data_IF_224206362518
#
_entry.id   IF_224206362518
#
_cell.length_a   1.000
_cell.length_b   1.000
_cell.length_c   1.000
_cell.angle_alpha   90.00
_cell.angle_beta   90.00
_cell.angle_gamma   90.00
#
_symmetry.space_group_name_H-M   'P 1'
#
loop_
_entity.id
_entity.type
_entity.pdbx_description
1 polymer ?
#
# COMPACT_ATOMS: atom_id res chain seq x y z
N UNK A 1 -1.97 6.20 17.82
CA UNK A 1 -1.17 4.73 17.78
C UNK A 1 -1.50 4.28 15.85
N UNK A 2 -2.63 4.46 15.51
CA UNK A 2 -2.53 4.73 14.33
C UNK A 2 -1.74 5.63 13.59
N UNK A 3 -1.48 6.67 13.83
CA UNK A 3 -0.54 7.75 13.66
C UNK A 3 1.04 7.52 13.60
N UNK A 4 1.30 6.82 14.82
CA UNK A 4 2.90 6.62 14.80
C UNK A 4 3.08 4.98 14.06
N UNK A 5 1.95 4.69 13.56
CA UNK A 5 2.05 3.12 12.83
C UNK A 5 2.23 3.71 11.56
N UNK A 6 1.26 4.62 11.12
CA UNK A 6 1.44 5.03 9.29
C UNK A 6 2.91 5.86 9.40
N UNK A 7 2.94 6.49 10.43
CA UNK A 7 4.56 7.32 10.05
C UNK A 7 5.65 6.41 10.13
N UNK A 8 5.16 5.41 10.82
CA UNK A 8 6.91 4.67 10.70
C UNK A 8 6.60 3.38 9.31
N UNK A 9 5.54 3.65 9.09
CA UNK A 9 5.50 2.85 7.83
C UNK A 9 5.72 3.60 6.42
N UNK A 10 5.46 4.90 6.05
CA UNK A 10 5.47 5.70 5.15
C UNK A 10 7.20 6.18 5.53
N UNK A 11 8.14 6.00 6.39
CA UNK A 11 9.17 6.28 6.75
C UNK A 11 10.17 5.18 6.21
N UNK A 12 9.32 4.07 6.34
CA UNK A 12 9.85 2.53 5.58
C UNK A 12 10.24 2.54 4.41
N UNK A 13 8.87 2.76 3.27
CA UNK A 13 8.66 2.62 2.39
C UNK A 13 8.93 3.89 1.54
N UNK A 14 8.89 5.26 1.88
CA UNK A 14 8.83 5.99 0.96
C UNK A 14 10.25 6.51 0.69
N UNK A 15 11.38 6.65 2.54
CA UNK A 15 12.47 6.87 3.04
C UNK A 15 13.81 5.26 2.67
N UNK A 16 13.35 4.42 3.31
CA UNK A 16 14.31 3.16 3.38
C UNK A 16 14.20 2.20 1.93
N UNK A 17 12.99 1.78 1.17
CA UNK A 17 12.65 1.42 0.32
C UNK A 17 12.17 2.31 -0.67
N UNK A 18 11.95 3.27 -0.94
CA UNK A 18 11.70 4.45 -1.69
C UNK A 18 13.01 5.31 -1.88
N UNK A 19 12.77 6.51 -2.59
CA UNK A 19 13.91 7.17 -2.77
C UNK A 19 15.06 7.78 -2.34
N UNK A 20 14.50 8.30 -0.42
CA UNK A 20 15.37 7.96 0.67
C UNK A 20 14.43 9.43 1.54
N UNK A 21 15.52 9.43 2.53
CA UNK A 21 15.10 10.40 3.85
C UNK A 21 16.04 11.50 4.31
N UNK A 22 15.31 12.46 4.68
CA UNK A 22 16.64 13.16 5.70
C UNK A 22 16.59 12.86 6.74
N UNK A 23 18.21 12.48 7.36
CA UNK A 23 18.31 12.63 8.53
C UNK A 23 17.94 13.36 9.96
N UNK A 24 17.31 12.66 10.50
CA UNK A 24 16.30 13.22 11.70
C UNK A 24 15.42 14.23 11.42
N UNK A 25 14.94 14.09 10.06
CA UNK A 25 14.15 14.83 9.69
C UNK A 25 14.80 16.13 9.22
N UNK A 26 15.44 16.54 9.24
CA UNK A 26 16.69 18.03 9.25
C UNK A 26 16.07 18.24 7.51
N UNK A 27 15.55 19.45 6.74
CA UNK A 27 14.73 19.44 5.61
C UNK A 27 13.94 18.95 4.95
N UNK A 28 13.16 17.96 5.62
CA UNK A 28 11.98 17.33 5.03
C UNK A 28 10.86 18.07 4.85
N UNK A 29 10.32 19.16 5.81
CA UNK A 29 9.23 20.24 5.56
C UNK A 29 9.56 20.69 4.23
N UNK A 30 11.16 21.28 4.57
CA UNK A 30 11.24 22.32 3.02
C UNK A 30 11.47 21.95 1.85
N UNK A 31 11.55 20.41 1.72
CA UNK A 31 11.99 19.85 0.38
C UNK A 31 10.48 19.41 0.11
N UNK A 32 9.12 18.81 0.79
CA UNK A 32 7.90 18.71 0.54
C UNK A 32 7.33 20.56 0.16
N UNK A 33 7.68 21.11 0.97
CA UNK A 33 7.02 22.27 0.68
C UNK A 33 7.78 22.89 -0.60
N UNK A 34 8.78 22.62 -1.46
CA UNK A 34 9.26 22.56 -2.49
C UNK A 34 8.65 21.95 -3.54
N UNK A 35 8.50 20.51 -3.26
CA UNK A 35 8.21 19.80 -4.37
C UNK A 35 6.19 19.89 -4.61
N UNK A 36 6.04 20.49 -3.51
CA UNK A 36 4.67 20.98 -3.59
C UNK A 36 4.24 22.17 -4.42
N UNK A 37 5.30 22.93 -4.49
CA UNK A 37 5.10 24.43 -4.82
C UNK A 37 5.23 24.18 -6.32
N UNK A 38 6.32 23.30 -6.48
CA UNK A 38 6.31 22.85 -8.30
C UNK A 38 5.64 22.36 -8.72
N UNK A 39 5.58 21.29 -8.07
CA UNK A 39 3.79 20.33 -8.61
C UNK A 39 2.58 21.12 -8.89
N UNK A 40 2.10 21.81 -8.07
CA UNK A 40 1.55 22.95 -8.01
C UNK A 40 1.40 24.41 -9.36
N UNK A 41 2.74 24.13 -9.38
CA UNK A 41 2.78 25.20 -10.59
C UNK A 41 3.18 24.68 -11.78
N UNK A 42 3.20 23.25 -11.97
CA UNK A 42 3.18 22.58 -13.13
C UNK A 42 1.87 22.29 -13.74
N UNK A 43 0.89 21.64 -12.95
CA UNK A 43 -0.45 21.60 -12.75
C UNK A 43 -0.93 22.95 -13.35
N UNK A 44 -1.05 23.89 -12.63
CA UNK A 44 -1.43 25.28 -13.25
C UNK A 44 -0.92 26.07 -14.58
N UNK A 45 0.34 25.46 -15.22
CA UNK A 45 0.82 25.62 -16.57
C UNK A 45 -0.07 24.56 -17.23
N UNK A 46 0.41 23.41 -17.04
CA UNK A 46 -0.58 22.24 -18.01
C UNK A 46 -1.57 22.68 -18.10
N UNK A 47 -2.73 22.62 -17.26
CA UNK A 47 -3.99 23.48 -17.08
C UNK A 47 -4.22 24.20 -18.39
N UNK A 48 -3.75 25.57 -18.71
CA UNK A 48 -3.39 26.69 -19.52
C UNK A 48 -3.03 26.00 -20.74
N UNK A 49 -2.27 25.17 -21.19
CA UNK A 49 -1.67 24.53 -21.81
C UNK A 49 -2.83 23.58 -22.67
N UNK A 50 -3.20 23.00 -21.83
CA UNK A 50 -4.54 21.89 -22.41
C UNK A 50 -5.50 22.57 -23.04
N UNK A 51 -5.84 23.72 -22.63
CA UNK A 51 -6.84 24.84 -22.53
C UNK A 51 -6.77 25.05 -24.57
N UNK A 52 -5.82 25.51 -24.46
CA UNK A 52 -4.93 25.85 -25.98
C UNK A 52 -4.58 24.75 -26.89
N UNK A 53 -5.35 23.35 -26.45
CA UNK A 53 -4.67 22.25 -27.14
C UNK A 53 -3.05 21.99 -27.25
N UNK A 54 -2.03 22.47 -26.29
CA UNK A 54 -0.90 22.04 -26.19
C UNK A 54 -0.01 21.18 -26.02
N UNK A 55 0.74 20.57 -25.74
CA UNK A 55 1.32 19.07 -25.77
C UNK A 55 1.33 19.64 -24.32
N UNK A 56 1.25 18.85 -23.12
CA UNK A 56 1.52 19.02 -21.52
C UNK A 56 3.38 19.26 -21.48
N UNK A 57 3.32 19.40 -20.25
CA UNK A 57 5.01 19.44 -20.10
C UNK A 57 4.99 18.33 -19.23
N UNK A 58 6.01 17.19 -19.33
CA UNK A 58 6.04 16.03 -18.71
C UNK A 58 7.16 16.02 -18.20
N UNK A 59 7.51 16.28 -17.03
CA UNK A 59 8.55 16.25 -16.51
C UNK A 59 9.75 14.91 -16.24
N UNK A 60 8.65 13.93 -16.32
CA UNK A 60 9.05 12.73 -15.73
C UNK A 60 9.54 11.40 -17.02
N UNK A 61 9.31 12.34 -18.65
CA UNK A 61 9.52 11.18 -19.34
C UNK A 61 11.02 11.39 -19.85
N UNK A 62 11.08 10.30 -20.51
CA UNK A 62 12.89 10.03 -20.88
C UNK A 62 13.10 10.91 -21.86
N UNK A 63 12.88 11.80 -22.00
CA UNK A 63 13.26 12.60 -23.82
C UNK A 63 13.13 13.92 -22.91
N UNK A 64 12.51 14.64 -21.85
CA UNK A 64 12.29 16.20 -21.18
C UNK A 64 13.44 16.73 -20.94
N UNK A 65 12.70 17.87 -22.15
CA UNK A 65 13.83 18.84 -22.90
C UNK A 65 13.32 20.62 -21.79
N UNK A 66 13.96 21.02 -20.70
CA UNK A 66 14.36 21.85 -20.14
C UNK A 66 14.24 23.21 -20.48
N UNK A 67 14.73 23.17 -21.71
CA UNK A 67 14.88 24.27 -22.52
C UNK A 67 13.93 24.50 -23.61
N UNK A 68 13.25 23.86 -23.64
CA UNK A 68 11.75 23.20 -24.69
C UNK A 68 10.77 23.06 -23.96
N UNK A 69 10.71 23.32 -22.40
CA UNK A 69 9.58 23.39 -21.23
C UNK A 69 9.48 24.57 -20.84
N UNK A 70 10.68 25.34 -21.10
CA UNK A 70 10.55 26.97 -20.61
C UNK A 70 9.93 27.76 -21.78
N UNK A 71 10.76 27.44 -23.25
CA UNK A 71 10.04 28.27 -24.56
C UNK A 71 8.40 27.86 -24.43
N UNK A 72 8.08 26.72 -24.09
CA UNK A 72 6.80 26.52 -23.93
C UNK A 72 6.34 27.21 -23.17
N UNK A 73 6.53 27.24 -21.58
CA UNK A 73 5.58 28.41 -20.72
C UNK A 73 6.08 29.51 -20.83
N UNK A 74 7.09 30.46 -21.61
CA UNK A 74 7.37 31.68 -22.11
C UNK A 74 5.87 31.79 -23.15
N UNK A 75 5.91 31.41 -23.99
CA UNK A 75 5.14 30.98 -25.51
C UNK A 75 3.72 31.29 -24.64
N UNK A 76 3.17 30.75 -23.54
CA UNK A 76 2.41 30.66 -22.93
C UNK A 76 1.94 31.54 -22.48
N UNK A 77 3.00 32.02 -21.66
CA UNK A 77 2.77 33.49 -21.15
C UNK A 77 2.57 34.69 -21.74
N UNK A 78 2.93 35.18 -23.34
CA UNK A 78 2.78 35.40 -24.44
C UNK A 78 1.73 35.69 -24.89
N UNK A 79 1.17 34.10 -25.33
CA UNK A 79 0.01 33.83 -26.03
C UNK A 79 -1.64 34.40 -25.60
N UNK A 80 -1.30 33.64 -23.79
CA UNK A 80 -2.84 33.95 -23.10
C UNK A 80 -3.22 35.14 -23.21
N UNK A 81 -4.67 35.31 -22.74
CA UNK A 81 -4.98 36.76 -22.86
C UNK A 81 -5.20 37.04 -21.26
N UNK A 82 -4.83 37.89 -20.93
CA UNK A 82 -5.20 38.43 -19.29
C UNK A 82 -6.05 38.61 -18.88
N UNK A 83 -7.30 37.97 -19.13
CA UNK A 83 -8.69 37.39 -18.70
C UNK A 83 -9.01 35.86 -18.86
N UNK A 84 -8.08 35.22 -19.59
CA UNK A 84 -8.42 33.72 -19.27
C UNK A 84 -8.15 33.12 -17.76
N UNK A 85 -8.97 31.87 -17.78
CA UNK A 85 -8.68 31.11 -17.09
C UNK A 85 -8.89 29.92 -16.97
N UNK A 86 -7.95 28.80 -16.94
CA UNK A 86 -7.78 27.79 -16.62
C UNK A 86 -8.46 26.77 -15.78
N UNK A 87 -9.18 25.85 -15.23
CA UNK A 87 -9.32 24.55 -14.10
C UNK A 87 -8.36 23.97 -14.33
N UNK A 88 -8.27 23.09 -13.03
CA UNK A 88 -7.03 22.61 -12.87
C UNK A 88 -7.30 21.21 -11.85
N UNK A 89 -6.86 20.30 -11.73
CA UNK A 89 -7.64 19.22 -10.44
C UNK A 89 -5.95 19.39 -9.34
N UNK A 90 -6.92 19.58 -8.14
CA UNK A 90 -6.05 19.69 -7.13
C UNK A 90 -6.52 17.99 -6.22
N UNK A 91 -5.83 17.17 -5.96
CA UNK A 91 -5.75 16.08 -5.16
C UNK A 91 -5.56 16.19 -3.84
N UNK A 92 -6.22 15.72 -2.82
CA UNK A 92 -6.07 16.61 -1.27
C UNK A 92 -5.35 14.96 -1.04
N UNK A 93 -4.23 14.70 -0.69
CA UNK A 93 -3.33 13.78 -0.41
C UNK A 93 -3.74 12.77 1.03
N UNK A 94 -5.01 13.46 1.63
CA UNK A 94 -5.35 12.65 3.13
C UNK A 94 -6.91 12.03 2.55
N UNK A 95 -7.55 12.95 1.96
CA UNK A 95 -9.08 12.35 1.26
C UNK A 95 -8.91 11.53 0.03
N UNK A 96 -7.83 11.90 -1.04
CA UNK A 96 -7.58 10.97 -2.19
C UNK A 96 -9.08 11.60 -2.93
N UNK A 97 -9.56 13.29 -2.68
CA UNK A 97 -10.83 14.08 -3.15
C UNK A 97 -9.81 15.20 -4.03
N UNK A 98 -10.45 14.44 -5.85
CA UNK A 98 -10.12 15.13 -6.54
C UNK A 98 -10.63 16.67 -6.79
N UNK A 99 -10.44 18.29 -6.02
CA UNK A 99 -10.90 19.41 -6.74
C UNK A 99 -11.04 20.04 -7.52
N UNK A 100 -11.84 20.82 -8.18
CA UNK A 100 -11.12 21.21 -8.94
C UNK A 100 -11.05 22.84 -8.63
N UNK A 101 -10.28 23.49 -9.19
CA UNK A 101 -9.94 25.03 -8.69
C UNK A 101 -9.54 25.43 -9.92
N UNK A 102 -10.14 26.83 -10.09
CA UNK A 102 -9.85 27.51 -11.08
C UNK A 102 -8.85 28.98 -10.69
N UNK A 103 -7.62 28.49 -11.73
CA UNK A 103 -6.26 29.12 -12.20
C UNK A 103 -6.55 30.76 -12.54
N UNK A 104 -6.50 31.44 -12.65
CA UNK A 104 -6.08 33.38 -13.29
C UNK A 104 -5.07 33.39 -14.12
N UNK A 105 -4.77 33.96 -14.41
CA UNK A 105 -3.33 34.54 -15.87
C UNK A 105 -2.41 34.82 -14.47
N UNK A 106 -2.87 35.73 -13.11
CA UNK A 106 -1.81 36.11 -12.17
C UNK A 106 -1.12 34.89 -11.29
N UNK A 107 -2.27 33.98 -11.39
CA UNK A 107 -1.80 32.54 -10.80
C UNK A 107 -1.02 31.97 -11.82
N UNK A 108 -0.97 31.64 -13.19
CA UNK A 108 -0.13 31.23 -14.09
C UNK A 108 1.35 32.23 -14.08
N UNK A 109 1.65 33.35 -14.05
CA UNK A 109 2.53 34.04 -13.98
C UNK A 109 3.39 34.14 -13.20
N UNK A 110 2.65 33.50 -11.69
CA UNK A 110 3.42 33.11 -10.50
C UNK A 110 3.68 31.61 -10.92
N UNK A 111 3.08 30.79 -11.10
CA UNK A 111 3.71 29.42 -11.40
C UNK A 111 4.65 29.27 -12.51
N UNK A 112 4.60 30.06 -13.01
CA UNK A 112 6.34 30.04 -14.19
C UNK A 112 6.82 30.41 -13.77
N UNK A 113 7.01 31.69 -12.89
CA UNK A 113 8.08 32.31 -12.10
C UNK A 113 8.87 31.42 -10.71
N UNK A 114 7.82 30.21 -10.53
CA UNK A 114 7.78 28.97 -9.19
C UNK A 114 8.75 28.11 -10.09
N UNK A 115 8.05 27.66 -11.59
CA UNK A 115 8.54 26.53 -12.40
C UNK A 115 10.37 26.84 -12.84
N UNK A 116 10.40 28.14 -13.22
CA UNK A 116 11.35 28.92 -13.26
C UNK A 116 12.84 28.58 -12.03
N UNK A 117 12.07 28.72 -11.21
CA UNK A 117 13.00 29.14 -9.33
C UNK A 117 13.92 27.40 -9.54
N UNK A 118 13.33 26.65 -10.28
CA UNK A 118 13.58 25.12 -10.29
C UNK A 118 14.26 24.67 -11.51
N UNK A 119 14.34 25.37 -12.28
CA UNK A 119 14.62 24.92 -13.67
C UNK A 119 13.66 24.24 -14.26
N UNK A 120 12.56 23.71 -13.92
CA UNK A 120 11.32 23.23 -14.60
C UNK A 120 11.75 21.65 -14.07
N UNK A 121 12.51 20.99 -13.61
CA UNK A 121 13.13 20.46 -12.91
C UNK A 121 12.63 20.02 -11.42
N UNK A 122 12.42 18.62 -10.61
CA UNK A 122 11.66 18.56 -9.79
C UNK A 122 13.12 18.60 -8.78
N UNK A 123 13.00 19.92 -7.81
CA UNK A 123 13.73 20.04 -6.44
C UNK A 123 14.12 18.72 -5.66
N UNK A 124 15.64 18.52 -5.65
CA UNK A 124 16.31 17.39 -5.43
C UNK A 124 16.61 17.58 -3.98
N UNK A 125 15.48 16.53 -3.43
CA UNK A 125 15.97 16.36 -2.02
C UNK A 125 16.85 16.68 -1.21
N UNK A 126 17.94 16.46 -2.00
CA UNK A 126 19.56 16.64 -1.25
C UNK A 126 20.01 17.99 -1.13
N UNK A 127 19.12 18.86 -1.36
CA UNK A 127 19.61 20.25 -1.65
C UNK A 127 19.40 21.24 -0.17
N UNK A 128 17.96 20.25 0.70
CA UNK A 128 17.48 20.83 1.62
C UNK A 128 18.07 20.38 3.53
N UNK A 129 18.82 19.44 2.97
CA UNK A 129 19.36 19.14 3.90
C UNK A 129 20.68 17.50 3.95
N UNK A 130 20.75 16.77 5.19
CA UNK A 130 21.19 15.53 4.86
C UNK A 130 20.49 14.23 4.16
N UNK A 131 20.56 14.07 3.48
CA UNK A 131 19.95 13.41 2.20
C UNK A 131 20.54 11.94 2.59
N UNK A 132 19.73 10.88 2.73
CA UNK A 132 20.14 9.21 3.32
C UNK A 132 19.37 9.06 1.86
N UNK A 133 20.29 7.98 0.85
CA UNK A 133 19.17 7.86 -0.91
C UNK A 133 18.92 6.09 0.14
N UNK A 134 18.10 6.13 -0.28
CA UNK A 134 17.35 4.75 -0.12
C UNK A 134 17.99 3.50 -0.63
N UNK A 135 17.69 2.29 -0.02
CA UNK A 135 18.15 0.95 -0.90
C UNK A 135 18.01 0.79 -2.61
N UNK A 136 16.95 1.07 -2.72
CA UNK A 136 16.61 1.02 -4.30
C UNK A 136 17.42 1.72 -5.12
N UNK A 137 17.62 3.11 -4.97
CA UNK A 137 18.72 4.20 -5.49
C UNK A 137 20.35 3.60 -5.19
N UNK A 138 20.58 2.93 -4.22
CA UNK A 138 22.24 2.59 -3.90
C UNK A 138 22.53 1.18 -4.80
N UNK A 139 21.54 0.63 -4.90
CA UNK A 139 21.64 -0.76 -5.61
C UNK A 139 21.62 -0.73 -7.11
N UNK A 140 20.73 0.52 -7.51
CA UNK A 140 20.85 0.87 -8.90
C UNK A 140 22.17 1.50 -9.34
N UNK A 141 22.80 2.59 -8.43
CA UNK A 141 23.77 3.13 -8.68
C UNK A 141 24.85 2.35 -8.82
N UNK A 142 24.87 1.03 -8.07
CA UNK A 142 25.81 -0.10 -7.94
C UNK A 142 25.72 -0.73 -8.82
N UNK A 143 24.98 -1.36 -9.54
CA UNK A 143 24.85 -2.13 -10.99
C UNK A 143 24.98 -1.24 -12.02
N UNK A 144 25.15 -0.36 -12.15
CA UNK A 144 25.32 1.37 -13.09
C UNK A 144 26.87 1.14 -12.87
N UNK A 145 27.17 1.07 -11.91
CA UNK A 145 28.99 1.32 -11.45
C UNK A 145 29.63 -0.51 -12.47
N UNK A 146 28.72 -1.23 -12.42
CA UNK A 146 29.17 -2.36 -13.16
C UNK A 146 28.58 -2.54 -14.53
N UNK A 147 28.02 -1.70 -14.85
CA UNK A 147 27.34 -1.92 -16.75
C UNK A 147 26.47 -3.31 -16.31
N UNK A 148 25.40 -3.45 -16.04
CA UNK A 148 24.85 -4.51 -15.47
C UNK A 148 23.83 -4.60 -16.76
N UNK A 149 23.58 -5.47 -17.28
CA UNK A 149 22.59 -5.75 -18.68
C UNK A 149 21.10 -4.99 -18.41
N UNK A 150 20.49 -4.36 -18.41
CA UNK A 150 19.12 -3.83 -18.13
C UNK A 150 18.08 -4.83 -17.64
N UNK A 151 18.18 -5.81 -18.20
CA UNK A 151 16.92 -6.66 -18.02
C UNK A 151 17.52 -7.58 -17.03
N UNK A 152 19.08 -7.58 -15.96
CA UNK A 152 19.22 -7.69 -14.53
C UNK A 152 18.74 -6.57 -13.80
N UNK A 153 18.86 -5.17 -14.02
CA UNK A 153 18.39 -4.35 -13.48
C UNK A 153 17.36 -4.55 -13.21
N UNK A 154 16.52 -4.42 -14.31
CA UNK A 154 15.18 -4.29 -13.60
C UNK A 154 14.37 -5.93 -12.93
N UNK A 155 15.04 -7.02 -13.16
CA UNK A 155 15.15 -8.16 -12.21
C UNK A 155 14.86 -7.86 -11.21
N UNK A 156 16.18 -7.20 -10.52
CA UNK A 156 16.99 -7.04 -8.81
C UNK A 156 16.00 -5.75 -8.51
N UNK A 157 15.87 -4.65 -9.49
CA UNK A 157 14.87 -3.86 -8.83
C UNK A 157 13.60 -4.03 -8.93
N UNK A 158 12.80 -3.93 -9.74
CA UNK A 158 11.73 -4.35 -10.11
C UNK A 158 10.75 -5.94 -9.48
N UNK A 159 11.75 -6.83 -9.37
CA UNK A 159 11.55 -8.51 -8.78
C UNK A 159 11.57 -8.14 -7.50
N UNK A 160 13.25 -7.78 -7.03
CA UNK A 160 13.54 -8.43 -6.15
C UNK A 160 13.48 -7.17 -4.91
N UNK A 161 14.14 -6.28 -5.06
CA UNK A 161 14.11 -4.77 -4.28
C UNK A 161 13.01 -4.32 -3.76
N UNK A 162 11.83 -4.38 -5.10
CA UNK A 162 10.38 -3.50 -4.93
C UNK A 162 9.91 -5.09 -3.88
N UNK A 163 9.92 -5.89 -4.20
CA UNK A 163 9.16 -7.13 -3.45
C UNK A 163 9.20 -7.09 -2.34
N UNK A 164 11.06 -7.38 -1.97
CA UNK A 164 11.22 -7.05 -0.59
C UNK A 164 10.67 -5.92 0.03
N UNK A 165 10.96 -4.86 -0.46
CA UNK A 165 10.54 -3.18 0.04
C UNK A 165 9.08 -3.30 0.14
N UNK A 166 8.02 -3.89 -0.33
CA UNK A 166 6.88 -3.66 -0.10
C UNK A 166 6.70 -4.57 0.60
N UNK A 167 7.10 -5.97 1.40
CA UNK A 167 7.16 -6.74 2.97
C UNK A 167 7.37 -5.68 3.87
N UNK A 168 8.74 -5.34 3.86
CA UNK A 168 9.52 -4.66 4.95
C UNK A 168 8.85 -3.54 5.88
N UNK A 169 8.59 -2.66 4.14
CA UNK A 169 7.32 -1.43 4.29
C UNK A 169 6.50 -1.87 5.79
N UNK A 170 5.54 -2.68 5.52
CA UNK A 170 4.45 -2.94 6.31
C UNK A 170 4.91 -3.63 7.96
N UNK A 171 6.25 -4.21 7.71
CA UNK A 171 6.88 -4.21 9.07
C UNK A 171 6.69 -3.44 10.08
N UNK A 172 6.94 -2.07 10.12
CA UNK A 172 7.01 -1.12 11.41
C UNK A 172 5.40 -1.49 11.46
N UNK A 173 4.09 -1.32 10.90
CA UNK A 173 3.18 -1.30 11.33
C UNK A 173 2.54 -2.65 12.36
N UNK A 174 2.99 -3.72 11.43
CA UNK A 174 2.98 -5.19 12.19
C UNK A 174 3.52 -4.89 13.84
N UNK A 175 4.72 -4.97 14.02
CA UNK A 175 5.65 -4.91 15.06
C UNK A 175 4.82 -3.62 16.32
N UNK A 176 4.08 -2.67 15.65
CA UNK A 176 3.42 -1.86 16.92
C UNK A 176 2.11 -2.84 17.01
N UNK A 177 1.55 -3.44 15.88
CA UNK A 177 -0.01 -4.10 16.18
C UNK A 177 0.58 -5.37 17.24
N UNK A 178 1.71 -6.41 16.98
CA UNK A 178 2.12 -7.39 17.45
C UNK A 178 2.39 -7.45 19.21
N UNK A 179 2.97 -5.73 19.16
CA UNK A 179 3.50 -4.98 20.96
C UNK A 179 1.92 -5.04 21.54
N UNK A 180 0.99 -4.33 21.18
CA UNK A 180 -0.20 -4.55 21.44
C UNK A 180 -0.59 -5.60 21.73
N UNK A 181 -0.66 -6.43 20.81
CA UNK A 181 -1.56 -7.84 21.00
C UNK A 181 -0.73 -8.72 22.48
N UNK A 182 0.78 -8.45 22.53
CA UNK A 182 1.39 -9.01 23.33
C UNK A 182 1.27 -8.38 24.61
N UNK A 183 0.65 -7.32 25.23
CA UNK A 183 0.50 -6.35 26.17
C UNK A 183 -0.81 -6.83 26.52
N UNK A 184 -1.87 -7.35 25.81
CA UNK A 184 -3.22 -7.38 26.08
C UNK A 184 -3.53 -8.99 26.15
N UNK A 185 -2.97 -9.83 25.52
CA UNK A 185 -2.46 -11.33 26.11
C UNK A 185 -1.72 -11.42 27.04
N UNK A 186 -0.83 -10.95 27.67
CA UNK A 186 -0.13 -11.09 28.77
C UNK A 186 -0.75 -10.34 29.91
N UNK A 187 -1.59 -9.41 29.53
CA UNK A 187 -2.80 -8.31 30.77
C UNK A 187 -3.73 -9.71 31.21
N UNK A 188 -3.91 -10.94 30.21
CA UNK A 188 -5.10 -11.81 30.70
C UNK A 188 -6.26 -11.58 30.23
N UNK A 189 -5.96 -9.98 29.74
CA UNK A 189 -7.60 -9.24 28.97
C UNK A 189 -7.83 -10.02 27.75
N UNK A 190 -7.67 -10.84 26.77
CA UNK A 190 -8.18 -11.81 25.45
C UNK A 190 -8.57 -12.68 26.76
N UNK A 191 -8.34 -13.51 27.26
CA UNK A 191 -9.00 -14.72 27.83
C UNK A 191 -10.25 -14.47 28.13
N UNK A 192 -10.70 -13.40 28.62
CA UNK A 192 -11.97 -12.62 29.63
C UNK A 192 -12.79 -12.09 28.18
N UNK A 193 -12.47 -11.53 26.86
CA UNK A 193 -13.12 -11.38 26.42
C UNK A 193 -13.54 -13.05 25.43
N UNK A 194 -12.47 -13.15 25.22
CA UNK A 194 -13.10 -15.13 24.61
C UNK A 194 -13.76 -15.61 25.37
N UNK A 195 -13.75 -15.21 26.82
CA UNK A 195 -14.54 -15.93 27.16
C UNK A 195 -16.55 -15.33 26.99
N UNK A 196 -16.61 -14.18 27.10
CA UNK A 196 -17.67 -13.36 26.68
C UNK A 196 -18.04 -13.80 25.47
N UNK A 197 -17.01 -13.81 24.67
CA UNK A 197 -17.26 -13.73 23.22
C UNK A 197 -17.98 -15.42 22.60
N UNK A 198 -17.76 -16.26 23.65
CA UNK A 198 -18.06 -17.61 23.72
C UNK A 198 -19.53 -18.22 23.20
N UNK A 199 -20.40 -17.43 23.98
CA UNK A 199 -21.53 -17.53 24.40
C UNK A 199 -22.15 -17.16 22.95
N UNK A 200 -21.81 -16.20 22.31
CA UNK A 200 -21.87 -15.37 20.81
C UNK A 200 -21.72 -16.24 20.24
N UNK A 201 -20.41 -17.03 19.49
CA UNK A 201 -19.77 -17.43 18.27
C UNK A 201 -20.14 -18.99 18.92
N UNK A 202 -20.47 -19.52 19.53
CA UNK A 202 -20.97 -20.83 19.79
C UNK A 202 -22.59 -21.13 18.90
N UNK A 203 -23.57 -20.09 18.81
CA UNK A 203 -24.81 -19.78 18.05
C UNK A 203 -24.13 -19.99 16.80
N UNK A 204 -23.39 -19.89 15.82
CA UNK A 204 -22.80 -19.50 14.62
C UNK A 204 -22.07 -21.00 14.28
N UNK A 205 -21.83 -21.37 15.32
CA UNK A 205 -20.80 -23.16 15.32
C UNK A 205 -19.25 -22.68 15.07
N UNK A 206 -19.02 -21.56 15.82
CA UNK A 206 -17.47 -21.18 15.97
C UNK A 206 -17.79 -20.96 17.36
N UNK A 207 -15.98 -21.70 17.86
CA UNK A 207 -15.86 -21.59 19.73
C UNK A 207 -15.18 -20.38 19.78
N UNK A 208 -15.33 -19.67 21.12
CA UNK A 208 -15.13 -18.76 21.89
C UNK A 208 -13.20 -18.51 21.48
N UNK A 209 -12.33 -19.45 21.53
CA UNK A 209 -11.16 -19.04 21.26
C UNK A 209 -11.02 -18.98 19.39
N UNK A 210 -11.88 -18.97 18.61
CA UNK A 210 -11.85 -18.16 16.95
C UNK A 210 -11.98 -17.30 17.08
N UNK A 211 -12.60 -16.38 18.24
CA UNK A 211 -12.45 -14.47 18.44
C UNK A 211 -11.10 -14.06 18.24
N UNK A 212 -10.38 -14.36 18.98
CA UNK A 212 -8.93 -13.47 19.17
C UNK A 212 -8.07 -13.88 17.48
N UNK A 213 -7.83 -15.02 16.84
CA UNK A 213 -8.19 -14.93 15.29
C UNK A 213 -8.50 -14.29 14.60
N UNK A 214 -9.57 -13.76 14.51
CA UNK A 214 -10.36 -13.20 13.66
C UNK A 214 -10.48 -11.45 14.07
N UNK A 215 -10.31 -11.16 15.83
CA UNK A 215 -10.03 -10.03 16.00
C UNK A 215 -8.61 -9.55 15.32
N UNK A 216 -7.85 -10.19 15.36
CA UNK A 216 -6.00 -10.47 15.11
C UNK A 216 -6.28 -9.94 13.29
N UNK A 217 -7.19 -10.69 12.72
CA UNK A 217 -7.51 -10.60 10.86
C UNK A 217 -7.88 -9.51 10.86
N UNK A 218 -8.63 -8.77 11.23
CA UNK A 218 -8.92 -7.49 11.35
C UNK A 218 -7.91 -6.36 10.57
N UNK A 219 -6.83 -6.53 11.62
CA UNK A 219 -5.74 -5.81 11.25
C UNK A 219 -4.67 -6.60 9.79
N UNK A 220 -4.29 -7.54 10.71
CA UNK A 220 -3.59 -8.19 9.28
C UNK A 220 -4.22 -10.21 9.41
N UNK A 221 -4.66 -10.83 8.17
CA UNK A 221 -5.35 -12.12 8.18
C UNK A 221 -4.09 -12.76 8.46
N UNK A 222 -2.96 -12.53 7.59
CA UNK A 222 -1.74 -13.61 8.17
C UNK A 222 -1.20 -14.02 9.58
N UNK A 223 -1.03 -12.82 10.77
CA UNK A 223 -1.13 -13.20 12.01
C UNK A 223 -2.44 -13.75 12.23
N UNK A 224 -3.50 -13.33 12.07
CA UNK A 224 -4.86 -13.83 12.75
C UNK A 224 -5.04 -15.65 12.38
N UNK A 225 -4.14 -15.87 11.10
CA UNK A 225 -4.15 -17.45 10.87
C UNK A 225 -3.08 -17.84 11.36
N UNK A 226 -1.90 -17.57 11.59
CA UNK A 226 -0.70 -17.87 12.63
C UNK A 226 -1.57 -18.29 14.12
N UNK A 227 -2.18 -17.25 14.41
CA UNK A 227 -2.47 -17.23 15.90
C UNK A 227 -3.94 -18.45 15.97
N UNK A 228 -4.18 -18.75 15.46
CA UNK A 228 -5.92 -20.10 14.84
C UNK A 228 -4.78 -21.58 15.12
N UNK A 229 -3.67 -21.49 15.46
CA UNK A 229 -2.80 -22.45 15.90
C UNK A 229 -2.82 -22.98 17.12
N UNK A 230 -3.64 -21.78 18.12
CA UNK A 230 -3.87 -22.20 19.31
C UNK A 230 -5.00 -22.85 19.47
N UNK A 231 -5.56 -22.97 18.56
CA UNK A 231 -6.82 -23.87 19.06
C UNK A 231 -6.59 -25.10 18.69
N UNK A 232 -6.82 -25.93 19.75
CA UNK A 232 -6.84 -27.49 20.01
C UNK A 232 -7.45 -28.33 18.57
N UNK A 233 -9.00 -27.82 18.91
CA UNK A 233 -10.02 -28.91 18.09
C UNK A 233 -9.62 -28.28 16.60
N UNK A 234 -9.13 -29.51 16.03
CA UNK A 234 -8.74 -29.29 14.57
C UNK A 234 -10.19 -28.66 13.13
N UNK A 235 -11.06 -28.81 13.84
CA UNK A 235 -12.18 -28.97 12.87
C UNK A 235 -12.60 -27.05 13.43
N UNK A 236 -12.36 -26.84 14.47
CA UNK A 236 -12.96 -24.83 14.93
C UNK A 236 -11.74 -24.46 14.28
N UNK A 237 -10.38 -24.62 14.36
CA UNK A 237 -9.13 -24.48 13.62
C UNK A 237 -9.38 -24.02 12.23
N UNK A 238 -9.88 -25.00 11.67
CA UNK A 238 -9.92 -25.37 9.90
C UNK A 238 -11.10 -24.31 9.79
N UNK A 239 -12.50 -24.52 10.37
CA UNK A 239 -13.55 -23.06 10.45
C UNK A 239 -12.85 -21.93 10.82
N UNK A 240 -12.12 -21.66 11.40
CA UNK A 240 -11.68 -20.04 12.14
C UNK A 240 -10.71 -19.87 10.31
N UNK A 241 -9.98 -20.65 10.58
CA UNK A 241 -8.81 -20.07 8.97
C UNK A 241 -9.67 -19.88 7.97
N UNK A 242 -10.88 -20.59 7.49
CA UNK A 242 -11.49 -20.35 6.34
C UNK A 242 -12.14 -18.80 7.01
N UNK A 243 -12.51 -18.44 8.30
CA UNK A 243 -13.55 -17.63 7.87
C UNK A 243 -12.81 -16.11 8.76
N UNK A 244 -11.22 -16.64 9.07
CA UNK A 244 -11.15 -15.19 8.97
C UNK A 244 -10.65 -13.85 8.13
N UNK A 245 -10.47 -14.72 7.20
CA UNK A 245 -10.20 -13.87 6.02
C UNK A 245 -10.71 -12.73 5.17
N UNK A 246 -12.26 -12.64 5.89
CA UNK A 246 -13.77 -12.54 5.16
C UNK A 246 -13.62 -11.35 5.67
N UNK A 247 -13.10 -10.29 6.47
CA UNK A 247 -12.99 -8.91 7.22
C UNK A 247 -12.21 -8.51 6.38
N UNK A 248 -12.23 -6.70 5.47
CA UNK A 248 -11.54 -6.82 5.95
C UNK A 248 -10.25 -6.11 6.35
N UNK A 249 -9.04 -6.30 6.40
CA UNK A 249 -7.78 -5.67 6.88
C UNK A 249 -7.34 -4.98 5.86
N UNK A 250 -6.01 -3.55 6.61
CA UNK A 250 -5.63 -2.71 6.44
C UNK A 250 -5.28 -2.87 5.03
N UNK A 251 -4.39 -3.72 4.65
CA UNK A 251 -3.88 -3.87 2.98
C UNK A 251 -5.61 -4.04 2.18
N UNK A 252 -6.45 -4.53 2.80
CA UNK A 252 -7.88 -4.89 1.74
C UNK A 252 -8.30 -3.19 1.28
N UNK A 253 -8.57 -2.55 2.28
CA UNK A 253 -8.63 -1.28 2.70
C UNK A 253 -8.65 0.02 1.08
N UNK A 254 -7.17 0.27 1.15
CA UNK A 254 -6.76 1.15 -0.60
C UNK A 254 -7.85 -0.28 -1.39
N UNK A 255 -7.65 -1.05 -1.90
CA UNK A 255 -7.97 -1.94 -2.35
C UNK A 255 -9.75 -1.08 -2.96
N UNK A 256 -10.36 -1.79 -1.55
CA UNK A 256 -11.73 -1.54 -1.74
C UNK A 256 -12.23 -0.09 -1.86
N UNK A 257 -11.57 0.88 -1.38
CA UNK A 257 -11.65 2.59 -1.54
C UNK A 257 -11.21 2.62 -3.41
N UNK A 258 -10.44 2.74 -3.47
CA UNK A 258 -9.76 2.34 -5.26
C UNK A 258 -11.14 1.78 -6.18
N UNK A 259 -12.15 0.77 -5.85
CA UNK A 259 -13.11 -0.01 -6.22
C UNK A 259 -14.43 1.19 -5.91
N UNK A 260 -14.39 1.65 -4.65
CA UNK A 260 -15.53 2.51 -4.10
C UNK A 260 -15.38 3.59 -4.53
N UNK A 261 -14.35 4.23 -5.40
CA UNK A 261 -14.30 5.57 -6.32
C UNK A 261 -14.35 5.18 -7.73
N UNK A 262 -14.13 4.10 -7.78
CA UNK A 262 -14.31 3.85 -9.58
C UNK A 262 -16.17 3.81 -9.98
N UNK A 263 -16.33 3.11 -9.47
CA UNK A 263 -17.87 2.02 -9.48
C UNK A 263 -18.75 3.29 -8.39
N UNK A 264 -18.51 3.62 -7.65
CA UNK A 264 -19.77 4.58 -6.59
C UNK A 264 -19.65 6.09 -6.62
N UNK A 265 -18.54 6.79 -7.00
CA UNK A 265 -17.73 8.15 -7.07
C UNK A 265 -17.61 8.14 -5.73
N UNK A 266 -16.38 7.75 -4.92
CA UNK A 266 -15.95 8.19 -3.67
C UNK A 266 -16.87 7.95 -2.56
N UNK A 267 -17.81 7.00 -2.63
CA UNK A 267 -18.50 7.07 -0.96
C UNK A 267 -18.45 6.35 -0.12
N UNK A 268 -18.02 6.76 1.60
CA UNK A 268 -17.44 6.96 2.12
C UNK A 268 -18.72 5.76 3.44
N UNK A 269 -19.50 5.36 2.47
CA UNK A 269 -20.82 4.48 3.06
C UNK A 269 -20.30 2.72 2.36
N UNK A 270 -20.03 2.87 0.96
CA UNK A 270 -19.12 1.53 0.65
C UNK A 270 -18.19 0.63 1.14
N UNK A 271 -16.81 1.65 1.78
CA UNK A 271 -15.48 1.19 2.77
C UNK A 271 -16.57 0.33 3.74
N UNK A 272 -17.02 1.42 4.75
CA UNK A 272 -17.96 1.04 6.22
C UNK A 272 -18.78 -0.24 5.53
N UNK A 273 -19.74 -0.41 4.43
CA UNK A 273 -20.21 -1.14 4.64
C UNK A 273 -19.57 -2.85 4.18
N UNK A 274 -18.04 -2.70 3.76
CA UNK A 274 -17.46 -3.87 3.00
C UNK A 274 -17.27 -4.82 4.71
N UNK A 275 -17.22 -3.60 5.86
CA UNK A 275 -16.69 -4.34 7.19
C UNK A 275 -18.29 -5.30 7.58
N UNK A 276 -19.31 -4.44 7.50
CA UNK A 276 -20.40 -5.20 7.59
C UNK A 276 -21.06 -6.15 6.76
N UNK A 277 -20.34 -6.45 5.25
CA UNK A 277 -20.77 -7.08 5.17
C UNK A 277 -19.70 -8.63 4.91
N UNK A 278 -18.17 -8.70 5.50
CA UNK A 278 -17.52 -9.09 5.82
C UNK A 278 -17.70 -10.25 7.50
N UNK A 279 -18.22 -9.16 8.20
CA UNK A 279 -18.96 -9.48 9.64
C UNK A 279 -20.23 -10.72 8.94
N UNK A 280 -21.49 -10.44 8.33
CA UNK A 280 -22.09 -10.89 7.94
C UNK A 280 -22.11 -12.44 7.14
N UNK A 281 -20.60 -13.04 5.90
CA UNK A 281 -20.20 -13.52 5.78
C UNK A 281 -19.49 -14.33 6.48
N UNK A 282 -19.15 -13.92 7.05
CA UNK A 282 -17.94 -14.83 8.71
C UNK A 282 -19.53 -15.29 9.43
N UNK A 283 -20.71 -14.69 9.99
CA UNK A 283 -21.90 -15.83 10.31
C UNK A 283 -22.56 -16.43 9.36
N UNK A 284 -22.87 -16.11 8.67
CA UNK A 284 -23.47 -17.16 7.16
C UNK A 284 -22.39 -18.28 7.21
N UNK A 285 -21.43 -17.75 6.57
CA UNK A 285 -20.04 -18.99 6.46
C UNK A 285 -19.98 -20.15 7.56
N UNK A 286 -20.10 -19.69 8.76
CA UNK A 286 -20.03 -20.40 9.93
C UNK A 286 -21.59 -21.13 10.01
N UNK A 287 -22.72 -21.03 9.84
CA UNK A 287 -23.76 -21.84 9.63
C UNK A 287 -23.42 -22.28 8.66
N UNK A 288 -23.38 -22.67 7.64
CA UNK A 288 -22.92 -22.85 6.87
C UNK A 288 -22.37 -24.21 6.47
N UNK A 289 -20.79 -23.62 7.15
CA UNK A 289 -20.10 -24.90 7.37
C UNK A 289 -20.48 -26.00 8.44
N UNK A 290 -21.03 -25.20 9.26
CA UNK A 290 -22.03 -26.50 10.56
C UNK A 290 -22.58 -27.40 10.21
N UNK A 291 -23.18 -26.58 8.54
CA UNK A 291 -24.68 -28.15 8.54
C UNK A 291 -23.66 -28.86 7.71
N UNK A 292 -22.10 -29.06 7.09
CA UNK A 292 -21.31 -29.66 5.95
C UNK A 292 -21.26 -30.79 6.92
N UNK A 293 -20.98 -31.95 6.76
CA UNK A 293 -20.60 -33.24 7.15
C UNK A 293 -18.98 -33.10 7.97
N UNK A 294 -18.76 -32.55 7.18
CA UNK A 294 -16.99 -32.01 7.88
C UNK A 294 -16.62 -31.48 8.64
N UNK A 295 -17.56 -30.78 9.22
CA UNK A 295 -17.63 -29.81 10.28
C UNK A 295 -19.11 -29.74 11.17
N UNK A 296 -19.58 -30.60 10.88
CA UNK A 296 -21.14 -31.34 11.86
C UNK A 296 -20.38 -31.51 13.15
N UNK A 297 -21.02 -30.82 14.33
CA UNK A 297 -21.02 -30.87 15.55
C UNK A 297 -20.71 -30.09 16.43
N UNK A 298 -20.54 -30.38 17.89
CA UNK A 298 -21.03 -29.03 18.52
C UNK A 298 -19.35 -28.67 18.69
N UNK A 299 -18.88 -27.27 18.86
CA UNK A 299 -18.18 -26.44 19.03
C UNK A 299 -16.97 -27.23 20.74
N UNK A 300 -16.15 -27.37 20.28
CA UNK A 300 -15.12 -27.67 21.84
C UNK A 300 -15.82 -26.69 23.37
N UNK A 301 -15.64 -27.21 24.14
CA UNK A 301 -16.29 -26.40 25.31
C UNK A 301 -15.00 -25.27 25.77
N UNK A 302 -15.46 -24.57 25.83
CA UNK A 302 -14.47 -23.04 26.22
C UNK A 302 -13.90 -23.12 27.33
N UNK A 303 -13.01 -24.15 27.74
CA UNK A 303 -12.25 -24.20 29.07
C UNK A 303 -11.10 -23.45 29.19
N UNK A 304 -11.18 -22.43 30.03
CA UNK A 304 -9.38 -21.83 30.07
C UNK A 304 -9.80 -21.07 31.46
N UNK A 305 -8.49 -21.20 32.05
CA UNK A 305 -8.25 -20.50 33.59
C UNK A 305 -8.22 -19.15 33.07
N UNK A 306 -8.86 -18.05 34.28
CA UNK A 306 -9.10 -16.30 33.68
C UNK A 306 -7.95 -16.12 34.74
N UNK A 307 -6.97 -16.30 34.05
CA UNK A 307 -5.38 -15.24 34.55
C UNK A 307 -6.17 -14.30 35.76
N UNK A 308 -5.36 -14.08 36.71
CA UNK A 308 -5.25 -12.78 37.32
C UNK A 308 -4.61 -11.61 36.89
N UNK A 309 -5.01 -10.50 36.47
CA UNK A 309 -4.22 -9.35 35.94
C UNK A 309 -3.13 -9.21 36.44
N UNK A 310 -2.27 -8.87 35.83
CA UNK A 310 -0.93 -8.89 35.69
C UNK A 310 0.16 -7.49 34.60
N UNK A 311 0.44 -6.41 35.11
CA UNK A 311 1.21 -5.68 34.38
C UNK A 311 2.29 -6.40 33.75
N UNK A 312 2.34 -6.96 32.53
CA UNK A 312 3.90 -6.94 31.45
C UNK A 312 4.98 -6.88 31.74
N UNK A 313 6.05 -7.38 32.12
CA UNK A 313 7.41 -6.81 31.62
C UNK A 313 7.55 -6.29 30.42
N UNK A 314 8.37 -5.21 30.27
CA UNK A 314 8.51 -4.87 28.78
C UNK A 314 9.12 -5.66 28.31
N UNK A 315 10.04 -6.54 28.46
CA UNK A 315 11.28 -7.64 28.06
C UNK A 315 10.67 -8.88 27.42
N UNK A 316 9.12 -9.16 28.28
CA UNK A 316 8.73 -10.07 27.63
C UNK A 316 7.98 -9.83 26.49
N UNK A 317 7.37 -8.96 26.49
CA UNK A 317 6.09 -8.18 25.37
C UNK A 317 7.31 -8.04 24.35
N UNK A 318 8.78 -6.96 24.42
CA UNK A 318 9.43 -7.61 23.27
C UNK A 318 9.63 -8.62 22.66
N UNK A 319 10.31 -9.17 23.81
CA UNK A 319 10.40 -10.73 23.29
C UNK A 319 9.33 -11.13 22.50
N UNK A 320 8.03 -11.37 23.29
CA UNK A 320 7.05 -11.73 22.29
C UNK A 320 6.73 -11.02 20.81
N UNK A 321 7.22 -10.27 20.85
CA UNK A 321 7.24 -8.84 19.32
C UNK A 321 8.30 -9.63 18.85
N UNK A 322 9.12 -9.32 19.29
CA UNK A 322 9.90 -10.14 17.99
C UNK A 322 9.97 -11.56 17.51
N UNK A 323 10.06 -12.17 17.94
CA UNK A 323 9.34 -13.43 17.92
C UNK A 323 8.23 -14.17 16.81
N UNK A 324 7.31 -13.19 16.66
CA UNK A 324 6.54 -13.11 16.09
C UNK A 324 6.79 -12.48 15.06
N UNK A 325 7.26 -11.29 14.93
CA UNK A 325 7.79 -10.43 14.32
C UNK A 325 8.81 -11.27 13.10
N UNK A 326 10.07 -11.55 13.81
CA UNK A 326 10.91 -12.34 12.60
C UNK A 326 10.02 -13.45 11.79
N UNK A 327 9.31 -14.21 12.60
CA UNK A 327 8.32 -15.49 12.09
C UNK A 327 7.66 -15.05 10.91
N UNK A 328 6.93 -13.42 10.98
CA UNK A 328 6.08 -13.14 10.29
C UNK A 328 7.08 -12.53 8.61
N UNK A 329 8.45 -11.75 9.16
CA UNK A 329 9.29 -11.97 7.95
C UNK A 329 9.64 -12.73 7.19
N UNK A 330 10.10 -13.75 8.16
CA UNK A 330 10.55 -14.66 7.36
C UNK A 330 10.02 -16.05 6.53
N UNK A 331 8.46 -15.79 6.95
CA UNK A 331 7.77 -16.59 6.15
C UNK A 331 6.92 -15.74 4.71
N UNK A 332 6.16 -14.61 5.19
CA UNK A 332 5.80 -13.90 4.50
C UNK A 332 7.06 -12.80 3.41
N UNK A 333 7.79 -12.54 3.51
CA UNK A 333 9.02 -12.35 2.74
C UNK A 333 9.26 -12.88 1.88
N UNK A 334 9.51 -15.09 1.90
CA UNK A 334 9.84 -15.80 1.14
C UNK A 334 8.92 -15.71 -0.10
N UNK A 335 7.43 -16.11 0.64
CA UNK A 335 6.31 -16.11 -0.20
C UNK A 335 6.59 -15.09 -0.85
N UNK A 336 5.91 -13.76 -0.92
CA UNK A 336 5.78 -12.56 -1.42
C UNK A 336 7.14 -12.29 -2.60
N UNK A 337 8.71 -12.50 -2.25
CA UNK A 337 9.24 -12.14 -2.83
C UNK A 337 9.48 -13.53 -4.09
N UNK A 338 9.10 -14.66 -4.17
CA UNK A 338 8.78 -15.63 -4.92
C UNK A 338 7.95 -15.26 -5.72
N UNK A 339 6.46 -14.58 -5.78
CA UNK A 339 5.79 -14.19 -6.05
C UNK A 339 5.77 -13.18 -6.70
N UNK A 340 6.49 -12.34 -6.51
CA UNK A 340 7.01 -11.19 -6.90
C UNK A 340 7.70 -11.17 -8.45
N UNK A 341 8.98 -12.27 -8.31
CA UNK A 341 9.68 -12.51 -9.00
C UNK A 341 8.92 -13.01 -10.38
N UNK A 342 8.09 -14.07 -10.10
CA UNK A 342 7.06 -15.11 -10.68
C UNK A 342 6.39 -13.70 -11.68
N UNK A 343 5.49 -12.91 -10.98
CA UNK A 343 4.59 -11.74 -11.48
C UNK A 343 5.50 -10.80 -12.68
N UNK A 344 6.84 -10.68 -11.71
CA UNK A 344 8.14 -9.78 -12.46
C UNK A 344 8.04 -10.62 -14.42
N UNK A 345 8.17 -12.13 -14.09
CA UNK A 345 8.63 -12.44 -15.50
C UNK A 345 7.64 -12.85 -16.33
N UNK A 346 5.89 -12.82 -15.73
CA UNK A 346 5.15 -12.56 -16.45
C UNK A 346 4.71 -11.83 -17.26
N UNK A 347 4.79 -10.65 -16.36
CA UNK A 347 4.87 -9.15 -17.08
C UNK A 347 5.67 -8.92 -18.10
N UNK A 348 7.03 -8.98 -18.10
CA UNK A 348 8.11 -8.75 -18.89
C UNK A 348 8.48 -9.63 -19.98
N UNK A 349 7.59 -11.31 -20.27
CA UNK A 349 7.74 -11.83 -21.03
C UNK A 349 6.60 -12.20 -21.73
N UNK A 350 6.91 -12.25 -22.91
CA UNK A 350 5.18 -12.44 -24.20
C UNK A 350 5.90 -12.63 -24.93
N UNK A 351 4.71 -12.95 -26.34
CA UNK A 351 5.28 -13.22 -27.31
C UNK A 351 4.84 -11.94 -28.17
N UNK A 352 5.97 -11.86 -29.08
CA UNK A 352 5.88 -10.55 -29.75
C UNK A 352 6.39 -11.13 -31.50
N UNK A 353 5.47 -10.89 -32.65
CA UNK A 353 5.69 -11.53 -33.80
C UNK A 353 6.58 -12.61 -33.63
N UNK A 354 5.67 -13.87 -33.00
CA UNK A 354 5.98 -15.51 -32.87
C UNK A 354 7.30 -15.72 -32.33
N UNK A 355 7.96 -15.00 -31.57
CA UNK A 355 9.06 -14.81 -31.23
C UNK A 355 8.90 -14.85 -29.38
N UNK A 356 9.32 -16.03 -28.29
CA UNK A 356 8.92 -15.61 -26.94
C UNK A 356 10.31 -14.83 -26.80
N UNK A 357 10.12 -13.59 -25.89
CA UNK A 357 11.22 -12.36 -25.93
C UNK A 357 11.09 -11.85 -24.56
N UNK A 358 11.68 -10.93 -24.34
CA UNK A 358 11.24 -9.82 -23.44
C UNK A 358 10.52 -8.57 -24.13
N UNK A 359 9.54 -8.29 -23.36
CA UNK A 359 8.66 -7.24 -23.56
C UNK A 359 10.00 -5.92 -23.57
N UNK A 360 9.98 -4.67 -24.35
CA UNK A 360 9.92 -3.59 -23.93
C UNK A 360 8.04 -2.39 -23.23
N UNK A 361 8.50 -1.60 -22.76
CA UNK A 361 7.12 -1.21 -21.77
C UNK A 361 6.34 -0.96 -22.54
N UNK A 362 6.32 -0.39 -24.15
CA UNK A 362 5.18 -0.07 -25.27
C UNK A 362 4.60 -1.03 -26.13
N UNK A 363 5.52 -2.19 -25.50
CA UNK A 363 4.85 -4.05 -25.87
C UNK A 363 4.17 -4.72 -24.72
N UNK A 364 3.90 -3.87 -23.32
CA UNK A 364 3.40 -4.48 -21.65
C UNK A 364 1.92 -5.68 -22.39
N UNK A 365 1.06 -5.06 -23.65
CA UNK A 365 0.12 -5.72 -24.17
C UNK A 365 0.06 -6.61 -24.74
N UNK A 366 1.40 -6.60 -25.16
CA UNK A 366 1.41 -8.73 -25.28
C UNK A 366 2.08 -9.73 -24.58
N UNK A 367 2.58 -8.84 -22.47
CA UNK A 367 2.81 -10.09 -21.60
C UNK A 367 2.06 -11.26 -21.62
N UNK A 368 2.51 -12.53 -21.07
CA UNK A 368 1.76 -13.04 -20.93
C UNK A 368 0.56 -12.86 -19.72
N UNK A 369 0.53 -11.80 -18.57
CA UNK A 369 -0.07 -11.72 -17.82
C UNK A 369 -0.85 -11.10 -18.58
N UNK A 370 -1.10 -9.92 -19.04
CA UNK A 370 -2.07 -9.11 -20.10
C UNK A 370 -3.11 -10.06 -21.00
N UNK A 371 -2.07 -11.19 -21.66
CA UNK A 371 -2.84 -11.98 -22.38
C UNK A 371 -3.85 -12.65 -21.90
N UNK A 372 -3.46 -13.36 -20.68
CA UNK A 372 -4.35 -14.21 -20.46
C UNK A 372 -5.28 -13.40 -19.40
N UNK A 373 -5.41 -12.34 -18.61
CA UNK A 373 -6.41 -11.26 -18.06
C UNK A 373 -7.27 -10.56 -19.02
N UNK A 374 -6.86 -10.10 -20.37
CA UNK A 374 -7.64 -9.44 -21.15
C UNK A 374 -8.62 -10.02 -21.96
N UNK A 375 -9.82 -9.55 -22.03
CA UNK A 375 -11.15 -10.10 -22.91
C UNK A 375 -10.70 -9.75 -24.40
N UNK A 376 -10.64 -11.46 -24.77
CA UNK A 376 -10.83 -11.89 -25.88
C UNK A 376 -11.27 -10.60 -26.94
N UNK A 377 -10.16 -10.21 -28.32
CA UNK A 377 -10.88 -8.81 -29.20
C UNK A 377 -11.66 -9.93 -29.84
N UNK A 378 -12.51 -11.33 -29.84
CA UNK A 378 -13.55 -12.44 -30.36
C UNK A 378 -14.55 -11.80 -29.69
N UNK A 379 -14.84 -11.07 -28.85
CA UNK A 379 -16.36 -11.50 -27.98
C UNK A 379 -16.82 -9.89 -28.51
#
# INVERSE_FOLDING_TARGET
MVTVGSAATDWANDGLFGDGWHLFGIGSSDAEDAADEYGSSLDIINAFIEQQGGEVIDNEADDFDVDAAKATADNLLATVDKSATADYTVEDEETLEETTETAKYADLEAAVAAAEKYNFADPDPADYGVWVPGIPVLIESGLDAVNCADWLKGLILDGIVAGVGAVLGFVPQMLVLFILLAILEACGYMARIAFVMDRIFRKFGLSGKSFIPILIGTGCGIPGIMASRTIENERDRRMTVMTTTFIPCGAKTPFIAMIAGAIFGGSAWVATGAYFIGIAAIIISGIMLKKTKMFAGDPAPFVMELPAYHIPTVGNVLRSMWERGWSFIKKAGTIITLSTIFVWFTSYFGWVDGSFGMLTEDQMEYSICLLYTSPSPRD
#
